data_IF_097374561502
#
_entry.id   IF_097374561502
#
_cell.length_a   1.000
_cell.length_b   1.000
_cell.length_c   1.000
_cell.angle_alpha   90.00
_cell.angle_beta   90.00
_cell.angle_gamma   90.00
#
_symmetry.space_group_name_H-M   'P 1'
#
loop_
_entity.id
_entity.type
_entity.pdbx_description
1 polymer ?
#
# COMPACT_ATOMS: atom_id res chain seq x y z
N UNK A 1 -1.50 -19.19 -24.62
CA UNK A 1 -1.88 -18.49 -23.17
C UNK A 1 -2.74 -19.26 -22.57
N UNK A 2 -1.89 -20.01 -21.31
CA UNK A 2 -2.54 -21.16 -20.66
C UNK A 2 -2.97 -20.80 -19.15
N UNK A 3 -2.71 -19.52 -18.86
CA UNK A 3 -3.33 -18.54 -17.33
C UNK A 3 -3.44 -17.48 -17.13
N UNK A 4 -4.61 -16.79 -16.71
CA UNK A 4 -5.13 -15.62 -16.87
C UNK A 4 -6.29 -15.48 -17.00
N UNK A 5 -6.54 -14.31 -16.96
CA UNK A 5 -8.09 -13.86 -17.01
C UNK A 5 -7.91 -12.57 -18.68
N UNK A 6 -9.19 -12.71 -19.54
CA UNK A 6 -9.22 -12.24 -20.31
C UNK A 6 -9.48 -10.43 -19.79
N UNK A 7 -8.56 -9.66 -20.41
CA UNK A 7 -8.42 -8.42 -20.26
C UNK A 7 -10.08 -7.37 -20.72
N UNK A 8 -10.59 -6.58 -19.44
CA UNK A 8 -11.76 -6.40 -20.47
C UNK A 8 -13.09 -6.80 -19.94
N UNK A 9 -12.82 -7.95 -19.77
CA UNK A 9 -14.36 -8.41 -18.79
C UNK A 9 -15.04 -8.07 -17.59
N UNK A 10 -16.04 -7.91 -17.44
CA UNK A 10 -16.69 -7.46 -16.09
C UNK A 10 -16.23 -8.24 -14.98
N UNK A 11 -16.02 -9.91 -15.04
CA UNK A 11 -15.51 -10.83 -14.25
C UNK A 11 -14.15 -11.02 -13.88
N UNK A 12 -13.26 -10.76 -15.02
CA UNK A 12 -12.13 -10.52 -14.96
C UNK A 12 -11.61 -9.95 -13.24
N UNK A 13 -11.49 -8.65 -12.72
CA UNK A 13 -11.55 -8.32 -11.61
C UNK A 13 -11.90 -9.05 -10.37
N UNK A 14 -13.31 -10.11 -10.37
CA UNK A 14 -14.43 -10.61 -9.55
C UNK A 14 -12.86 -11.83 -9.56
N UNK A 15 -13.08 -12.68 -10.42
CA UNK A 15 -11.96 -13.88 -10.41
C UNK A 15 -10.80 -13.99 -10.12
N UNK A 16 -10.25 -12.31 -10.13
CA UNK A 16 -9.03 -12.39 -9.66
C UNK A 16 -9.11 -11.66 -7.83
N UNK A 17 -10.14 -11.12 -7.54
CA UNK A 17 -10.67 -11.19 -6.63
C UNK A 17 -10.22 -12.62 -5.86
N UNK A 18 -10.67 -13.33 -5.81
CA UNK A 18 -11.62 -14.33 -5.69
C UNK A 18 -10.27 -15.59 -5.39
N UNK A 19 -9.58 -15.34 -6.64
CA UNK A 19 -8.33 -16.37 -6.67
C UNK A 19 -7.20 -15.59 -5.71
N UNK A 20 -7.13 -14.25 -4.98
CA UNK A 20 -6.04 -13.90 -3.55
C UNK A 20 -6.53 -13.91 -2.95
N UNK A 21 -8.06 -14.21 -2.29
CA UNK A 21 -8.91 -13.74 -1.35
C UNK A 21 -8.13 -14.67 0.25
N UNK A 22 -7.67 -15.67 -0.06
CA UNK A 22 -6.83 -16.55 1.10
C UNK A 22 -5.66 -15.92 1.71
N UNK A 23 -5.20 -14.84 0.96
CA UNK A 23 -4.25 -13.78 1.21
C UNK A 23 -3.91 -13.45 3.04
N UNK A 24 -5.04 -13.10 3.59
CA UNK A 24 -5.51 -13.11 5.18
C UNK A 24 -5.14 -14.16 5.70
N UNK A 25 -4.85 -15.11 5.37
CA UNK A 25 -4.61 -16.30 6.56
C UNK A 25 -2.87 -16.48 6.38
N UNK A 26 -2.20 -15.79 5.34
CA UNK A 26 -0.59 -15.55 5.57
C UNK A 26 -0.25 -14.85 6.87
N UNK A 27 -1.29 -14.08 7.39
CA UNK A 27 -0.81 -13.15 8.22
C UNK A 27 -0.88 -13.70 9.58
N UNK A 28 0.23 -13.45 10.40
CA UNK A 28 -0.06 -14.28 12.02
C UNK A 28 -0.50 -12.53 12.83
N UNK A 29 0.30 -11.46 12.40
CA UNK A 29 0.40 -10.22 12.94
C UNK A 29 0.04 -9.39 12.19
N UNK A 30 -0.95 -8.23 12.43
CA UNK A 30 -0.86 -6.96 11.54
C UNK A 30 -2.20 -6.92 10.79
N UNK A 31 -2.40 -6.70 9.39
CA UNK A 31 -3.88 -6.29 8.76
C UNK A 31 -3.55 -6.35 7.69
N UNK A 32 -3.90 -7.07 6.60
CA UNK A 32 -4.10 -6.86 4.96
C UNK A 32 -5.46 -6.01 4.58
N UNK A 33 -4.74 -5.04 3.28
CA UNK A 33 -6.08 -4.60 2.80
C UNK A 33 -5.66 -4.67 1.60
N UNK A 34 -6.35 -5.35 0.70
CA UNK A 34 -6.40 -5.43 -0.49
C UNK A 34 -7.46 -4.81 -1.57
N UNK A 35 -7.51 -4.32 -2.71
CA UNK A 35 -7.72 -3.68 -3.64
C UNK A 35 -7.37 -3.65 -5.19
N UNK A 36 -7.84 -4.64 -5.86
CA UNK A 36 -7.72 -5.28 -6.88
C UNK A 36 -6.04 -5.80 -6.76
N UNK A 37 -5.22 -5.33 -7.63
CA UNK A 37 -4.07 -6.20 -7.39
C UNK A 37 -3.63 -5.32 -6.43
N UNK A 38 -3.23 -3.90 -5.86
CA UNK A 38 -2.71 -3.65 -4.71
C UNK A 38 -3.12 -4.56 -3.23
N UNK A 39 -2.13 -4.47 -2.53
CA UNK A 39 -2.08 -4.87 -1.37
C UNK A 39 -1.54 -4.10 -0.33
N UNK A 40 -1.65 -3.98 0.63
CA UNK A 40 -1.03 -3.27 1.47
C UNK A 40 -1.23 -4.02 3.11
N UNK A 41 0.18 -3.73 3.36
CA UNK A 41 0.47 -4.59 4.65
C UNK A 41 0.58 -3.76 6.53
N UNK A 42 -0.47 -3.49 7.25
CA UNK A 42 -0.51 -2.80 8.11
C UNK A 42 0.21 -3.57 9.50
N UNK A 43 1.08 -3.24 9.98
CA UNK A 43 1.87 -3.55 11.34
C UNK A 43 1.64 -2.63 12.71
N UNK A 44 1.71 -2.80 13.77
CA UNK A 44 2.05 -1.67 14.63
C UNK A 44 2.86 -2.64 15.58
N UNK A 45 3.81 -2.09 16.59
CA UNK A 45 4.49 -2.17 17.42
C UNK A 45 4.68 -0.96 18.09
N UNK A 46 4.92 -0.94 19.83
CA UNK A 46 5.40 -0.37 20.45
C UNK A 46 7.29 0.07 20.47
N UNK A 47 7.91 -0.68 19.90
CA UNK A 47 9.19 -1.23 20.09
C UNK A 47 9.63 -1.43 18.14
N UNK A 48 10.71 -0.49 17.94
CA UNK A 48 11.17 -0.64 16.39
C UNK A 48 11.17 -1.91 16.19
N UNK A 49 11.87 -2.74 16.72
CA UNK A 49 12.37 -4.18 16.72
C UNK A 49 11.14 -5.41 16.33
N UNK A 50 10.54 -5.08 17.61
CA UNK A 50 8.95 -5.84 17.30
C UNK A 50 8.19 -5.39 16.07
N UNK A 51 8.47 -4.21 15.72
CA UNK A 51 7.81 -3.76 13.79
C UNK A 51 8.73 -4.24 13.13
N UNK A 52 9.94 -3.97 13.16
CA UNK A 52 10.58 -4.81 12.08
C UNK A 52 10.65 -6.07 12.05
N UNK A 53 10.42 -7.33 13.28
CA UNK A 53 10.38 -8.89 13.25
C UNK A 53 9.23 -8.93 12.64
N UNK A 54 7.71 -8.01 13.11
CA UNK A 54 6.45 -8.25 12.78
C UNK A 54 6.23 -8.11 10.93
N UNK A 55 7.28 -7.32 11.06
CA UNK A 55 6.97 -6.80 9.43
C UNK A 55 7.78 -7.26 8.30
N UNK A 56 8.75 -7.88 9.17
CA UNK A 56 9.75 -8.54 7.99
C UNK A 56 8.96 -10.59 7.99
N UNK A 57 8.44 -10.74 8.67
CA UNK A 57 7.63 -11.95 8.99
C UNK A 57 5.98 -11.98 8.03
N UNK A 58 5.40 -11.11 8.18
CA UNK A 58 4.19 -10.62 7.46
C UNK A 58 4.68 -10.75 6.27
N UNK A 59 5.54 -10.12 5.85
CA UNK A 59 5.58 -9.63 3.98
C UNK A 59 6.29 -10.62 3.92
N UNK A 60 7.06 -11.55 3.66
CA UNK A 60 8.05 -12.82 3.74
C UNK A 60 6.23 -13.78 3.52
N UNK A 61 5.70 -14.26 4.36
CA UNK A 61 4.30 -15.09 4.51
C UNK A 61 3.75 -14.49 3.32
N UNK A 62 3.43 -13.42 3.03
CA UNK A 62 2.31 -13.05 1.79
C UNK A 62 3.07 -13.22 0.57
N UNK A 63 4.72 -13.03 0.39
CA UNK A 63 5.16 -13.32 -0.92
C UNK A 63 5.43 -14.15 -0.91
N UNK A 64 5.46 -15.38 -0.32
CA UNK A 64 5.53 -17.05 -0.54
C UNK A 64 3.88 -17.17 -0.80
N UNK A 65 3.01 -16.75 -0.22
CA UNK A 65 1.33 -16.91 -0.72
C UNK A 65 1.62 -16.47 -2.15
N UNK A 66 1.53 -15.37 -2.65
CA UNK A 66 1.77 -15.01 -3.92
C UNK A 66 2.36 -15.46 -4.87
N UNK A 67 3.81 -16.11 -4.49
CA UNK A 67 4.63 -17.42 -5.02
C UNK A 67 4.17 -18.95 -5.56
N UNK A 68 3.10 -18.57 -4.39
CA UNK A 68 2.16 -20.01 -4.56
C UNK A 68 1.28 -20.36 -5.65
N UNK A 69 0.50 -18.60 -5.71
CA UNK A 69 -0.42 -18.48 -6.35
C UNK A 69 0.53 -18.60 -8.24
N UNK A 70 1.64 -18.24 -7.95
CA UNK A 70 2.65 -17.76 -9.80
C UNK A 70 2.34 -16.48 -9.78
N UNK A 71 2.05 -15.36 -8.78
CA UNK A 71 2.15 -14.05 -8.58
C UNK A 71 3.52 -13.13 -8.28
N UNK A 72 3.92 -12.33 -9.30
CA UNK A 72 5.00 -11.75 -8.69
C UNK A 72 4.86 -10.26 -7.97
N UNK A 73 5.54 -10.19 -6.74
CA UNK A 73 5.37 -8.85 -6.38
C UNK A 73 6.26 -7.86 -6.77
N UNK A 74 5.87 -6.66 -7.70
CA UNK A 74 6.59 -5.36 -7.90
C UNK A 74 7.68 -4.87 -6.61
N UNK A 75 8.89 -4.59 -6.28
CA UNK A 75 9.66 -4.27 -5.58
C UNK A 75 9.82 -2.60 -5.83
N UNK A 76 9.91 -2.45 -7.35
CA UNK A 76 9.82 -1.24 -7.51
C UNK A 76 8.69 -0.07 -7.58
N UNK A 77 7.46 -0.49 -7.56
CA UNK A 77 5.99 0.12 -7.23
C UNK A 77 5.88 -0.05 -5.20
N UNK A 78 6.82 -0.59 -4.64
CA UNK A 78 6.56 -0.91 -3.42
C UNK A 78 7.04 0.13 -2.55
N UNK A 79 6.79 0.52 -1.29
CA UNK A 79 6.98 1.48 -0.96
C UNK A 79 6.21 1.31 0.77
N UNK A 80 7.37 1.81 1.82
CA UNK A 80 7.02 1.50 3.24
C UNK A 80 6.49 3.22 3.55
N UNK A 81 5.60 3.25 4.41
CA UNK A 81 4.65 4.67 4.72
C UNK A 81 4.83 4.17 6.51
N UNK A 82 5.89 4.89 7.26
CA UNK A 82 5.91 4.72 8.82
C UNK A 82 5.63 5.61 9.33
N UNK A 83 4.28 5.16 10.34
CA UNK A 83 3.40 6.08 10.77
C UNK A 83 3.88 6.43 12.44
N UNK A 84 4.60 7.44 12.71
CA UNK A 84 4.96 7.80 14.36
C UNK A 84 4.78 9.11 14.80
N UNK A 85 3.73 9.04 15.73
CA UNK A 85 3.35 10.55 16.92
C UNK A 85 4.70 11.29 17.27
N UNK A 86 5.91 10.97 17.68
CA UNK A 86 6.88 11.76 17.78
C UNK A 86 7.86 11.80 16.95
N UNK A 87 8.47 13.17 16.18
CA UNK A 87 9.50 13.30 15.75
C UNK A 87 10.47 12.21 16.16
N UNK A 88 10.97 11.27 16.06
CA UNK A 88 12.29 10.59 16.61
C UNK A 88 13.08 11.31 15.76
N UNK A 89 13.84 12.33 16.15
CA UNK A 89 14.92 13.47 15.48
C UNK A 89 15.85 12.55 14.72
N UNK A 90 16.17 11.40 14.52
CA UNK A 90 17.21 10.47 13.89
C UNK A 90 17.26 9.03 13.58
N UNK A 91 15.75 8.81 13.57
CA UNK A 91 15.82 6.75 13.60
C UNK A 91 15.46 7.23 12.22
N UNK A 92 16.17 6.74 11.19
CA UNK A 92 15.40 5.72 9.97
C UNK A 92 14.30 4.59 10.49
N UNK A 93 12.99 4.82 9.75
CA UNK A 93 12.34 3.82 9.94
C UNK A 93 12.60 1.99 9.76
N UNK A 94 12.03 1.17 10.23
CA UNK A 94 12.24 0.00 9.82
C UNK A 94 12.72 -0.50 8.83
N UNK A 95 13.92 -0.61 8.17
CA UNK A 95 14.57 -1.21 6.50
C UNK A 95 13.63 -2.70 6.81
N UNK A 96 12.79 -2.17 5.38
CA UNK A 96 12.20 -3.37 4.85
C UNK A 96 12.51 -4.14 3.72
N UNK A 97 12.66 -5.43 3.53
CA UNK A 97 13.14 -6.04 2.49
C UNK A 97 12.27 -6.89 1.87
N UNK A 98 11.67 -6.35 0.33
CA UNK A 98 11.23 -7.37 0.08
C UNK A 98 11.75 -7.91 -1.30
N UNK A 99 11.85 -9.63 -0.81
CA UNK A 99 12.91 -9.78 -1.98
C UNK A 99 14.02 -9.70 -1.56
N UNK A 100 14.88 -9.04 -2.48
CA UNK A 100 16.25 -8.67 -2.78
C UNK A 100 16.56 -7.77 -2.76
N UNK A 101 15.71 -6.58 -2.42
CA UNK A 101 15.24 -5.13 -2.62
C UNK A 101 15.13 -4.51 -1.23
N UNK A 102 15.58 -3.51 -0.70
CA UNK A 102 15.15 -2.68 0.22
C UNK A 102 13.74 -1.51 -0.73
N UNK A 103 13.43 -1.73 0.40
CA UNK A 103 11.94 -0.82 0.00
C UNK A 103 12.18 0.66 0.69
N UNK A 104 11.79 1.83 -0.44
CA UNK A 104 12.13 3.01 0.12
C UNK A 104 11.03 3.75 0.74
N UNK A 105 11.13 4.05 2.10
CA UNK A 105 10.42 4.64 2.90
C UNK A 105 10.24 6.00 2.56
N UNK A 106 9.12 6.44 2.64
CA UNK A 106 8.16 7.52 1.56
C UNK A 106 7.71 8.40 3.10
N UNK A 107 7.67 9.73 2.97
CA UNK A 107 6.57 10.62 3.79
C UNK A 107 5.85 10.68 3.48
N UNK A 108 4.89 10.47 2.17
CA UNK A 108 3.63 10.52 2.14
C UNK A 108 3.61 9.71 0.66
N UNK A 109 2.17 8.61 0.84
CA UNK A 109 1.68 7.98 -0.09
C UNK A 109 0.52 8.04 -0.72
N UNK A 110 -0.03 8.03 -1.50
CA UNK A 110 -1.81 7.96 -2.00
C UNK A 110 -1.63 6.24 -1.68
N UNK A 111 -3.04 6.13 -0.84
CA UNK A 111 -3.24 4.85 -0.36
C UNK A 111 -5.20 5.18 -0.85
N UNK A 112 -5.68 4.38 -1.40
CA UNK A 112 -7.03 4.22 -2.16
C UNK A 112 -7.46 5.92 -2.32
N UNK A 113 -7.22 6.56 -2.99
CA UNK A 113 -7.37 7.59 -3.56
C UNK A 113 -6.60 9.10 -2.37
N UNK A 114 -6.39 8.72 -1.59
CA UNK A 114 -5.90 9.69 -0.23
C UNK A 114 -4.60 9.80 0.27
N UNK A 115 -4.09 10.69 0.38
CA UNK A 115 -2.88 11.02 0.22
C UNK A 115 -2.77 11.06 1.56
N UNK A 116 -1.98 9.96 2.15
CA UNK A 116 -1.61 9.80 3.44
C UNK A 116 -0.05 10.12 3.82
N UNK A 117 0.21 11.31 4.73
CA UNK A 117 1.42 11.47 5.25
C UNK A 117 1.53 10.66 6.86
N UNK A 118 3.34 10.53 6.78
CA UNK A 118 3.68 10.29 8.09
C UNK A 118 2.82 10.70 9.55
N UNK A 119 2.87 11.89 9.50
CA UNK A 119 2.29 12.74 10.49
C UNK A 119 0.63 12.67 10.39
N UNK A 120 -0.26 11.79 9.59
CA UNK A 120 -1.20 11.92 9.51
C UNK A 120 -1.94 13.57 9.21
N UNK A 121 -1.13 14.52 8.92
CA UNK A 121 -1.65 15.96 9.18
C UNK A 121 -2.38 16.32 8.03
N UNK A 122 -2.69 15.54 6.78
CA UNK A 122 -3.48 15.66 6.04
C UNK A 122 -3.65 16.71 4.94
N UNK A 123 -2.52 17.21 5.25
CA UNK A 123 -2.06 18.67 4.35
C UNK A 123 -1.37 18.24 2.80
N UNK A 124 -1.01 17.75 2.48
CA UNK A 124 -0.86 16.86 0.79
C UNK A 124 -2.10 16.89 0.39
N UNK A 125 -2.93 15.56 0.89
CA UNK A 125 -4.20 15.81 0.41
C UNK A 125 -5.28 17.10 0.44
N UNK A 126 -5.81 17.56 1.76
CA UNK A 126 -6.43 19.16 1.43
C UNK A 126 -5.93 20.33 0.24
N UNK A 127 -4.72 20.29 -0.05
CA UNK A 127 -4.04 20.85 -1.26
C UNK A 127 -4.38 20.52 -2.45
N UNK A 128 -4.24 18.55 -2.38
CA UNK A 128 -4.89 18.21 -4.02
C UNK A 128 -6.19 18.22 -4.18
N UNK A 129 -7.25 18.70 -3.07
CA UNK A 129 -8.70 18.56 -3.14
C UNK A 129 -9.07 20.32 -3.30
N UNK A 130 -8.12 21.10 -2.61
CA UNK A 130 -8.57 22.88 -3.41
C UNK A 130 -7.97 22.78 -4.56
N UNK A 131 -6.32 22.04 -5.08
CA UNK A 131 -6.51 22.58 -6.44
C UNK A 131 -7.36 21.96 -7.41
N UNK A 132 -7.92 20.90 -6.64
CA UNK A 132 -8.93 19.96 -8.10
C UNK A 132 -10.17 21.04 -8.11
N UNK A 133 -10.75 21.24 -6.42
CA UNK A 133 -11.75 22.00 -6.85
C UNK A 133 -11.85 23.64 -7.51
N UNK A 134 -10.79 24.09 -6.97
CA UNK A 134 -10.18 25.23 -7.78
C UNK A 134 -10.26 25.27 -9.41
N UNK A 135 -9.72 23.92 -10.00
CA UNK A 135 -10.24 24.22 -11.78
C UNK A 135 -11.18 24.05 -11.73
N UNK A 136 -12.33 22.74 -10.91
CA UNK A 136 -13.43 22.82 -11.52
C UNK A 136 -14.42 24.19 -11.19
N UNK A 137 -14.27 24.47 -10.01
CA UNK A 137 -15.00 25.93 -10.22
C UNK A 137 -14.67 27.06 -11.34
N UNK A 138 -13.46 27.24 -11.80
CA UNK A 138 -12.77 28.16 -12.64
C UNK A 138 -13.73 27.16 -14.20
N UNK A 139 -13.75 26.15 -14.50
CA UNK A 139 -14.35 25.56 -15.50
C UNK A 139 -15.71 26.08 -15.84
N UNK A 140 -16.25 25.70 -13.94
CA UNK A 140 -17.80 26.18 -13.75
C UNK A 140 -17.95 27.28 -14.60
N UNK A 141 -17.13 28.44 -14.09
CA UNK A 141 -17.56 29.45 -13.85
C UNK A 141 -16.87 30.25 -15.46
N UNK A 142 -16.63 29.40 -16.03
CA UNK A 142 -16.17 29.91 -18.07
C UNK A 142 -17.34 29.59 -18.73
N UNK A 143 -18.40 28.73 -18.37
CA UNK A 143 -19.24 28.20 -19.02
C UNK A 143 -20.80 28.88 -18.41
N UNK A 144 -21.09 30.07 -17.40
CA UNK A 144 -21.66 30.09 -16.91
C UNK A 144 -21.22 31.97 -17.49
#
# INVERSE_FOLDING_TARGET
MSYGVSQGTILSPILFLIYVNDVHSSLLHGKIVQYADDTTLCFRDNSQEGLEQQTFAGLNNCVQYFNSLNLQTNSSKSNVLNFALRSVDSQCGPAVMLADSILEEVYSSKFLGIFLDRGLTWNNHIDHVCAKLSSGIYVLRSLA
#
